data_IF_541306826182
#
_entry.id   IF_541306826182
#
_cell.length_a   1.000
_cell.length_b   1.000
_cell.length_c   1.000
_cell.angle_alpha   90.00
_cell.angle_beta   90.00
_cell.angle_gamma   90.00
#
_symmetry.space_group_name_H-M   'P 1'
#
loop_
_entity.id
_entity.type
_entity.pdbx_description
1 polymer ?
#
# COMPACT_ATOMS: atom_id res chain seq x y z
N UNK A 1 -11.05 7.21 -19.05
CA UNK A 1 -9.28 6.47 -18.94
C UNK A 1 -9.07 5.12 -18.33
N UNK A 2 -8.12 4.58 -18.83
CA UNK A 2 -8.10 2.89 -17.97
C UNK A 2 -7.14 3.05 -16.91
N UNK A 3 -7.78 2.46 -15.62
CA UNK A 3 -7.39 2.60 -14.32
C UNK A 3 -6.29 1.56 -14.73
N UNK A 4 -5.46 2.18 -14.46
CA UNK A 4 -3.92 1.05 -14.06
C UNK A 4 -3.70 0.08 -12.87
N UNK A 5 -3.52 -0.92 -12.51
CA UNK A 5 -3.42 -1.65 -11.13
C UNK A 5 -2.03 -1.70 -10.73
N UNK A 6 -1.55 -0.98 -10.42
CA UNK A 6 -0.34 -1.53 -9.09
C UNK A 6 -1.15 -2.32 -7.88
N UNK A 7 -0.11 -3.69 -7.82
CA UNK A 7 -0.34 -4.13 -6.97
C UNK A 7 0.91 -4.91 -6.61
N UNK A 8 0.94 -4.89 -4.77
CA UNK A 8 2.49 -5.29 -4.40
C UNK A 8 1.44 -6.33 -3.14
N UNK A 9 2.68 -7.20 -2.97
CA UNK A 9 2.64 -7.99 -2.10
C UNK A 9 3.49 -7.81 -0.98
N UNK A 10 3.09 -7.27 0.43
CA UNK A 10 3.96 -7.02 1.73
C UNK A 10 3.74 -8.30 2.78
N UNK A 11 4.92 -8.31 3.21
CA UNK A 11 4.89 -9.27 4.30
C UNK A 11 5.25 -8.52 5.23
N UNK A 12 5.24 -9.27 6.64
CA UNK A 12 5.73 -8.60 7.95
C UNK A 12 6.79 -9.88 8.62
N UNK A 13 8.04 -9.69 8.73
CA UNK A 13 8.51 -10.71 9.15
C UNK A 13 8.58 -10.91 10.50
N UNK A 14 8.93 -12.21 10.92
CA UNK A 14 8.57 -11.84 13.27
C UNK A 14 9.78 -11.17 13.63
N UNK A 15 10.95 -11.81 13.00
CA UNK A 15 12.54 -11.26 13.15
C UNK A 15 12.41 -9.71 13.35
N UNK A 16 11.86 -8.62 12.54
CA UNK A 16 11.63 -7.61 12.37
C UNK A 16 10.77 -6.80 12.71
N UNK A 17 9.78 -7.20 12.41
CA UNK A 17 8.11 -6.98 12.50
C UNK A 17 8.07 -5.66 11.46
N UNK A 18 8.84 -5.72 10.37
CA UNK A 18 8.38 -4.44 9.85
C UNK A 18 7.90 -5.08 8.08
N UNK A 19 7.06 -4.67 7.54
CA UNK A 19 7.01 -5.01 6.42
C UNK A 19 7.66 -5.01 5.40
N UNK A 20 8.15 -6.14 4.52
CA UNK A 20 8.97 -6.23 3.34
C UNK A 20 7.83 -5.90 2.00
N UNK A 21 8.68 -5.62 1.13
CA UNK A 21 7.75 -5.52 -0.83
C UNK A 21 8.62 -7.00 -0.95
N UNK A 22 7.81 -7.79 -1.18
CA UNK A 22 8.21 -9.24 -1.78
C UNK A 22 7.71 -9.39 -3.39
N UNK A 23 6.49 -8.87 -4.00
CA UNK A 23 6.40 -8.95 -5.76
C UNK A 23 6.05 -7.40 -5.95
N UNK A 24 6.04 -6.62 -6.95
CA UNK A 24 4.85 -6.04 -7.56
C UNK A 24 4.75 -7.21 -9.03
N UNK A 25 2.68 -7.20 -8.82
CA UNK A 25 2.17 -7.95 -9.76
C UNK A 25 1.28 -6.84 -10.14
N UNK A 26 1.67 -7.42 -11.89
CA UNK A 26 0.71 -6.56 -12.76
C UNK A 26 -1.09 -7.97 -12.84
N UNK A 27 -1.52 -7.22 -12.61
CA UNK A 27 -3.12 -7.95 -12.49
C UNK A 27 -3.38 -7.52 -14.09
N UNK A 28 -4.67 -8.37 -14.49
CA UNK A 28 -5.37 -8.47 -15.48
C UNK A 28 -6.40 -7.23 -15.45
N UNK A 29 -6.92 -6.58 -16.07
CA UNK A 29 -8.10 -5.49 -15.96
C UNK A 29 -9.31 -5.94 -15.90
N UNK A 30 -9.42 -6.39 -14.59
CA UNK A 30 -10.97 -7.08 -14.17
C UNK A 30 -11.18 -6.15 -13.46
N UNK A 31 -12.50 -5.57 -13.71
CA UNK A 31 -13.38 -4.21 -13.16
C UNK A 31 -14.20 -4.17 -12.06
N UNK A 32 -14.44 -5.86 -12.23
CA UNK A 32 -15.48 -6.92 -11.11
C UNK A 32 -15.16 -6.95 -10.32
N UNK A 33 -13.69 -7.61 -10.40
CA UNK A 33 -12.65 -8.05 -8.89
C UNK A 33 -12.19 -6.88 -8.58
N UNK A 34 -11.74 -5.49 -8.83
CA UNK A 34 -11.52 -4.55 -8.41
C UNK A 34 -12.76 -4.07 -7.72
N UNK A 35 -13.69 -4.04 -8.19
CA UNK A 35 -15.39 -3.57 -7.52
C UNK A 35 -14.84 -3.61 -6.19
N UNK A 36 -15.17 -5.67 -6.20
CA UNK A 36 -15.17 -6.25 -5.30
C UNK A 36 -13.94 -6.26 -4.12
N UNK A 37 -12.34 -6.32 -4.66
CA UNK A 37 -11.99 -5.78 -3.49
C UNK A 37 -11.50 -4.66 -2.93
N UNK A 38 -11.89 -3.41 -3.78
CA UNK A 38 -11.11 -1.92 -3.44
C UNK A 38 -11.76 -1.04 -3.83
N UNK A 39 -13.03 -1.43 -4.14
CA UNK A 39 -14.47 -0.47 -5.17
C UNK A 39 -13.57 0.92 -5.89
N UNK A 40 -13.00 0.56 -6.59
CA UNK A 40 -11.87 0.89 -7.58
C UNK A 40 -12.79 1.85 -8.51
N UNK A 41 -13.96 1.17 -9.19
CA UNK A 41 -14.52 2.29 -10.01
C UNK A 41 -15.51 3.47 -9.38
N UNK A 42 -16.11 3.44 -8.34
CA UNK A 42 -17.07 4.23 -7.38
C UNK A 42 -15.61 5.59 -6.65
N UNK A 43 -14.52 5.45 -6.50
CA UNK A 43 -14.13 6.45 -6.32
C UNK A 43 -13.84 7.52 -6.92
N UNK A 44 -14.04 7.62 -8.02
CA UNK A 44 -14.14 8.25 -9.25
C UNK A 44 -15.48 9.57 -9.09
N UNK A 45 -16.41 8.82 -8.50
CA UNK A 45 -17.97 9.61 -8.68
C UNK A 45 -18.00 9.95 -6.84
N UNK A 46 -19.05 10.94 -6.48
CA UNK A 46 -19.33 11.29 -5.40
C UNK A 46 -20.12 10.16 -4.93
N UNK A 47 -19.80 9.93 -3.48
CA UNK A 47 -20.71 8.73 -2.60
C UNK A 47 -21.91 8.42 -2.87
N UNK A 48 -22.51 9.77 -3.46
CA UNK A 48 -24.02 9.64 -3.81
C UNK A 48 -24.33 9.18 -4.86
N UNK A 49 -23.31 8.65 -5.33
CA UNK A 49 -23.26 8.27 -6.86
C UNK A 49 -23.16 6.96 -7.16
N UNK A 50 -22.67 6.03 -5.96
CA UNK A 50 -21.85 4.68 -6.13
C UNK A 50 -22.90 3.57 -6.29
N UNK A 51 -22.62 2.79 -6.89
CA UNK A 51 -23.62 1.86 -7.14
C UNK A 51 -23.32 0.43 -6.90
N UNK A 52 -21.91 0.59 -6.41
CA UNK A 52 -21.54 -0.61 -5.18
C UNK A 52 -20.88 -0.24 -4.02
N UNK A 53 -20.77 -1.25 -2.96
CA UNK A 53 -20.15 -1.16 -1.70
C UNK A 53 -18.43 -2.18 -1.87
N UNK A 54 -17.96 -1.77 -1.58
CA UNK A 54 -17.01 -3.06 -1.69
C UNK A 54 -16.94 -3.51 -0.59
N UNK A 55 -16.74 -5.18 -0.48
CA UNK A 55 -17.39 -5.85 0.76
C UNK A 55 -16.83 -5.77 1.90
N UNK A 56 -14.81 -5.53 1.88
CA UNK A 56 -14.39 -4.53 2.57
C UNK A 56 -13.89 -3.19 2.30
N UNK A 57 -14.83 -2.00 3.04
CA UNK A 57 -14.40 -1.06 2.93
C UNK A 57 -13.29 -0.27 2.56
N UNK A 58 -12.25 0.35 1.22
CA UNK A 58 -11.61 0.78 1.44
C UNK A 58 -10.59 2.02 2.78
N UNK A 59 -9.52 1.11 3.28
CA UNK A 59 -8.85 1.73 4.51
C UNK A 59 -8.01 2.89 3.94
N UNK A 60 -8.19 3.38 3.38
CA UNK A 60 -6.65 3.94 2.58
C UNK A 60 -5.41 3.17 2.79
N UNK A 61 -4.30 3.69 2.63
CA UNK A 61 -2.89 3.21 2.54
C UNK A 61 -2.42 2.72 4.47
N UNK A 62 -1.79 1.60 4.34
CA UNK A 62 -1.74 1.41 5.61
C UNK A 62 -0.12 2.39 6.17
N UNK A 63 -0.08 2.33 7.56
CA UNK A 63 0.12 3.32 8.65
C UNK A 63 1.90 2.75 8.62
N UNK A 64 2.28 1.68 7.76
CA UNK A 64 3.97 0.75 8.08
C UNK A 64 4.02 0.22 6.71
N UNK A 65 3.98 0.85 5.45
CA UNK A 65 4.19 0.53 4.50
C UNK A 65 5.78 0.36 4.22
N UNK A 66 5.97 -0.80 3.64
CA UNK A 66 7.41 -1.36 3.01
C UNK A 66 7.96 -0.27 2.37
N UNK A 67 9.32 0.39 2.75
CA UNK A 67 10.45 0.87 1.77
C UNK A 67 10.05 0.98 0.20
N UNK A 68 10.50 -0.20 -0.38
CA UNK A 68 10.10 -0.28 -1.41
C UNK A 68 8.75 0.06 -2.10
N UNK A 69 7.76 -0.26 -1.61
CA UNK A 69 6.37 -0.36 -2.43
C UNK A 69 6.36 1.34 -2.01
N UNK A 70 6.27 1.98 -1.08
CA UNK A 70 6.27 3.51 -0.99
C UNK A 70 7.60 4.46 -1.90
N UNK A 71 8.67 3.79 -2.01
CA UNK A 71 8.81 4.88 -3.44
C UNK A 71 8.45 4.92 -4.98
N UNK A 72 7.43 4.32 -5.00
CA UNK A 72 6.59 4.22 -6.18
C UNK A 72 5.56 5.02 -5.91
N UNK A 73 4.62 5.13 -4.94
CA UNK A 73 3.80 6.20 -5.09
C UNK A 73 3.42 7.43 -3.67
N UNK A 74 4.04 7.24 -2.96
CA UNK A 74 4.76 8.50 -1.79
C UNK A 74 5.85 9.22 -1.71
N UNK A 75 5.27 10.71 -1.64
CA UNK A 75 6.39 11.56 -1.06
C UNK A 75 6.19 11.19 0.51
N UNK A 76 7.81 11.13 0.75
CA UNK A 76 8.21 11.23 2.19
C UNK A 76 8.23 13.23 2.35
N UNK A 77 7.97 12.97 3.69
CA UNK A 77 7.66 14.62 4.50
C UNK A 77 8.91 14.78 5.08
N UNK A 78 9.50 15.96 4.33
CA UNK A 78 10.50 16.48 5.17
C UNK A 78 10.65 16.78 6.77
N UNK A 79 11.78 15.93 7.38
CA UNK A 79 11.74 16.70 8.97
C UNK A 79 10.65 15.87 9.43
N UNK A 80 9.66 14.94 8.76
CA UNK A 80 8.77 13.95 10.07
C UNK A 80 9.25 12.95 10.36
N UNK A 81 10.84 12.63 10.28
CA UNK A 81 11.34 11.39 10.76
C UNK A 81 11.30 11.35 12.41
N UNK A 82 10.80 9.89 12.77
CA UNK A 82 11.10 9.84 14.31
C UNK A 82 11.82 8.48 14.74
N UNK A 83 12.73 8.33 15.32
CA UNK A 83 13.48 9.39 16.25
C UNK A 83 15.00 9.49 15.68
N UNK A 84 15.32 10.68 15.17
CA UNK A 84 16.60 11.42 15.12
C UNK A 84 17.33 10.90 13.67
N UNK A 85 16.58 10.33 12.73
CA UNK A 85 17.06 10.51 11.43
C UNK A 85 17.02 12.20 10.95
N UNK A 86 18.34 12.58 9.74
CA UNK A 86 18.46 13.66 9.65
C UNK A 86 17.15 14.58 8.78
N UNK A 87 17.23 15.64 8.59
CA UNK A 87 16.01 16.24 8.38
C UNK A 87 15.14 15.41 6.65
N UNK A 88 16.68 15.13 6.27
CA UNK A 88 16.20 14.27 4.84
C UNK A 88 16.33 12.52 4.91
N UNK A 89 15.93 12.06 4.29
CA UNK A 89 15.81 10.35 4.32
C UNK A 89 17.13 9.80 3.56
N UNK A 90 17.86 8.89 3.55
CA UNK A 90 18.82 8.27 3.19
C UNK A 90 18.68 9.02 1.37
N UNK A 91 20.01 9.95 0.57
CA UNK A 91 19.48 10.26 -0.38
C UNK A 91 20.12 9.23 -1.79
N UNK A 92 20.65 7.72 -0.99
CA UNK A 92 20.91 6.73 -2.02
C UNK A 92 19.22 5.94 -2.25
N UNK A 93 18.32 6.22 -1.50
CA UNK A 93 17.26 5.74 -1.74
C UNK A 93 16.09 6.02 -1.76
N UNK A 94 16.17 7.45 -1.66
CA UNK A 94 15.36 8.15 -1.44
C UNK A 94 15.58 9.82 -1.79
N UNK A 95 15.17 9.47 -3.44
CA UNK A 95 16.17 10.73 -3.90
C UNK A 95 15.01 12.05 -3.42
N UNK A 96 15.70 13.37 -3.59
CA UNK A 96 15.23 14.65 -2.98
C UNK A 96 13.87 14.90 -3.81
N UNK A 97 13.71 14.21 -4.89
CA UNK A 97 12.30 14.70 -5.90
C UNK A 97 11.38 13.49 -4.99
N UNK A 98 11.59 12.85 -4.12
CA UNK A 98 10.74 11.79 -3.90
C UNK A 98 10.10 12.48 -2.28
N UNK A 99 10.57 13.38 -2.26
CA UNK A 99 10.17 14.25 -0.88
C UNK A 99 9.51 15.91 -0.92
N UNK A 100 8.71 15.95 -0.20
CA UNK A 100 7.67 17.24 -0.03
C UNK A 100 7.76 17.48 1.25
N UNK A 101 7.48 19.17 1.32
CA UNK A 101 7.74 20.01 2.51
C UNK A 101 5.83 19.73 3.17
N UNK A 102 6.16 20.18 4.20
CA UNK A 102 4.76 19.60 5.53
C UNK A 102 3.56 20.51 4.96
N UNK A 103 4.05 21.59 4.16
CA UNK A 103 2.81 22.68 3.74
C UNK A 103 2.16 22.18 2.66
N UNK A 104 3.12 21.37 1.61
CA UNK A 104 2.79 20.77 0.33
C UNK A 104 1.62 19.44 1.07
N UNK A 105 1.82 18.60 2.13
CA UNK A 105 1.59 17.45 2.74
C UNK A 105 0.12 17.93 2.66
N UNK A 106 0.35 19.04 3.84
CA UNK A 106 -1.14 18.96 4.52
C UNK A 106 -2.09 20.11 3.46
N UNK A 107 -1.39 20.67 2.13
CA UNK A 107 -2.41 20.86 1.29
C UNK A 107 -3.26 19.52 0.50
N UNK A 108 -2.26 18.65 0.13
CA UNK A 108 -2.77 17.62 -0.59
C UNK A 108 -4.05 16.36 -0.09
N UNK A 109 -3.92 16.48 1.74
CA UNK A 109 -4.82 16.19 2.41
C UNK A 109 -5.70 17.00 2.53
N UNK A 110 -5.72 18.21 2.35
CA UNK A 110 -7.35 19.33 2.66
C UNK A 110 -8.04 19.29 1.30
N UNK A 111 -7.27 19.19 -0.12
CA UNK A 111 -7.72 19.54 -1.35
C UNK A 111 -7.77 18.39 -2.23
N UNK A 112 -6.98 17.27 -2.19
CA UNK A 112 -7.30 16.16 -2.84
C UNK A 112 -7.53 14.61 -2.49
N UNK A 113 -7.91 15.46 -1.38
CA UNK A 113 -8.59 13.84 -0.17
C UNK A 113 -7.78 12.87 0.39
N UNK A 114 -6.25 13.21 0.20
CA UNK A 114 -4.88 12.27 0.36
C UNK A 114 -5.12 12.47 1.79
N UNK A 115 -4.41 11.48 2.28
CA UNK A 115 -4.21 10.86 3.74
C UNK A 115 -2.55 10.82 4.36
N UNK A 116 -2.14 11.04 5.52
CA UNK A 116 -0.78 10.59 5.79
C UNK A 116 -0.48 9.59 6.35
N UNK A 117 0.20 8.82 5.73
CA UNK A 117 0.82 7.46 5.90
C UNK A 117 2.32 7.79 6.63
N UNK A 118 2.70 6.56 6.88
CA UNK A 118 3.88 6.27 7.25
C UNK A 118 4.68 5.32 6.75
N UNK A 119 5.61 4.95 7.06
CA UNK A 119 7.28 3.98 6.06
C UNK A 119 8.25 3.82 7.29
N UNK A 120 8.37 2.50 7.51
CA UNK A 120 9.41 2.09 8.32
C UNK A 120 10.85 1.58 7.37
N UNK A 121 11.27 1.96 7.62
CA UNK A 121 12.76 1.58 7.06
C UNK A 121 14.03 1.15 8.02
N UNK A 122 14.39 0.26 7.71
CA UNK A 122 15.61 -0.65 8.68
C UNK A 122 16.70 -0.44 8.87
N UNK A 123 17.33 -0.01 7.07
CA UNK A 123 18.57 -0.03 6.94
C UNK A 123 19.07 1.38 6.44
N UNK A 124 20.35 1.59 6.35
CA UNK A 124 20.94 2.95 6.16
C UNK A 124 20.07 3.91 7.32
N UNK A 125 20.30 3.90 8.46
CA UNK A 125 20.21 4.21 9.50
C UNK A 125 21.43 4.42 10.34
N UNK A 126 21.69 6.36 10.97
CA UNK A 126 22.68 6.35 11.53
C UNK A 126 22.43 5.64 13.07
N UNK A 127 23.66 5.07 13.01
CA UNK A 127 24.47 3.99 14.36
C UNK A 127 23.79 4.15 15.68
N UNK A 128 23.51 5.71 16.14
CA UNK A 128 23.65 6.28 17.32
C UNK A 128 22.15 6.02 18.32
N UNK A 129 21.19 5.94 17.83
CA UNK A 129 19.91 5.55 18.21
C UNK A 129 19.60 4.64 19.06
N UNK A 130 19.69 4.52 19.96
CA UNK A 130 19.70 3.01 20.80
C UNK A 130 18.62 2.56 21.33
N UNK A 131 17.57 2.55 20.57
CA UNK A 131 15.82 2.05 21.28
C UNK A 131 15.34 1.83 19.84
N UNK A 132 15.37 2.12 18.74
CA UNK A 132 14.30 1.19 17.59
C UNK A 132 14.91 0.84 16.64
N UNK A 133 15.12 -0.16 16.30
CA UNK A 133 15.43 -1.21 15.15
C UNK A 133 15.19 -0.20 13.74
N UNK A 134 14.36 0.68 13.09
CA UNK A 134 13.58 1.05 12.34
C UNK A 134 13.38 2.54 12.43
N UNK A 135 13.62 3.39 11.76
CA UNK A 135 13.47 4.80 11.50
C UNK A 135 11.63 5.02 10.74
N UNK A 136 10.82 5.70 11.12
CA UNK A 136 9.35 6.19 10.49
C UNK A 136 9.37 7.69 9.93
N UNK A 137 8.84 7.76 8.70
CA UNK A 137 8.92 8.33 7.85
C UNK A 137 7.31 8.57 7.89
N UNK A 138 6.62 10.43 8.01
CA UNK A 138 5.24 10.54 7.49
C UNK A 138 5.65 10.50 5.80
N UNK A 139 4.52 10.17 5.41
CA UNK A 139 4.49 10.35 3.87
C UNK A 139 3.41 10.44 3.66
N UNK A 140 2.80 11.47 1.94
CA UNK A 140 1.84 11.41 1.31
C UNK A 140 1.57 10.78 0.15
N UNK A 141 0.76 10.76 -0.53
CA UNK A 141 0.38 9.71 -1.49
C UNK A 141 1.31 10.68 -2.37
N UNK A 142 1.52 10.34 -3.43
CA UNK A 142 2.15 11.09 -5.02
C UNK A 142 1.28 11.90 -5.59
N UNK A 143 1.21 12.59 -6.53
CA UNK A 143 -0.11 13.17 -6.99
C UNK A 143 -0.64 12.45 -8.16
N UNK A 144 -2.01 12.35 -8.47
CA UNK A 144 -2.75 11.01 -9.19
C UNK A 144 -3.12 9.71 -8.39
N UNK A 145 -1.69 9.51 -7.31
CA UNK A 145 -2.30 8.25 -6.85
C UNK A 145 -3.58 8.37 -5.79
N UNK A 146 -4.97 7.95 -6.44
CA UNK A 146 -5.82 7.94 -5.61
C UNK A 146 -5.58 6.73 -4.88
N UNK A 147 -6.52 6.15 -3.70
CA UNK A 147 -7.19 5.33 -3.14
C UNK A 147 -6.75 4.00 -2.99
N UNK A 148 -5.45 3.69 -2.46
CA UNK A 148 -4.75 3.03 -2.00
C UNK A 148 -5.38 2.00 -0.48
N UNK A 149 -5.61 0.91 -1.20
CA UNK A 149 -6.36 0.16 -0.23
C UNK A 149 -5.59 -1.44 -0.32
N UNK A 150 -5.76 -2.00 1.00
CA UNK A 150 -4.67 -3.04 1.69
C UNK A 150 -5.94 -3.88 2.13
N UNK A 151 -5.46 -5.65 1.34
CA UNK A 151 -6.23 -6.54 2.14
C UNK A 151 -5.42 -7.66 2.68
N UNK A 152 -5.74 -8.73 3.27
CA UNK A 152 -4.93 -9.51 3.86
C UNK A 152 -5.66 -10.64 3.11
N UNK A 153 -4.81 -12.16 2.78
CA UNK A 153 -5.59 -12.97 1.68
C UNK A 153 -6.96 -13.18 2.30
N UNK A 154 -7.09 -13.57 3.83
CA UNK A 154 -7.96 -14.00 4.34
C UNK A 154 -9.52 -13.04 3.67
N UNK A 155 -9.12 -11.45 3.56
CA UNK A 155 -10.14 -10.86 3.39
C UNK A 155 -10.16 -10.26 1.72
N UNK A 156 -9.41 -10.94 1.46
CA UNK A 156 -9.57 -11.01 -0.48
C UNK A 156 -10.47 -12.31 -0.65
N UNK A 157 -10.07 -13.28 -0.05
CA UNK A 157 -11.63 -14.77 -0.14
C UNK A 157 -12.32 -14.32 -0.01
N UNK A 158 -13.03 -13.80 1.64
CA UNK A 158 -13.87 -13.24 1.81
C UNK A 158 -14.91 -12.69 0.87
N UNK A 159 -14.56 -11.33 0.51
CA UNK A 159 -14.85 -10.61 -0.51
C UNK A 159 -15.44 -11.51 -1.72
N UNK A 160 -14.22 -12.44 -2.25
CA UNK A 160 -14.84 -13.11 -3.60
C UNK A 160 -16.06 -14.32 -3.21
N UNK A 161 -16.21 -14.58 -1.84
CA UNK A 161 -17.00 -16.25 -1.23
C UNK A 161 -18.20 -15.12 -1.21
N UNK A 162 -18.53 -13.55 -0.81
CA UNK A 162 -19.62 -12.92 -0.69
C UNK A 162 -20.24 -12.72 -1.79
N UNK A 163 -19.25 -12.70 -2.99
CA UNK A 163 -19.60 -12.20 -4.06
C UNK A 163 -19.62 -13.23 -5.32
N UNK A 164 -19.71 -14.80 -5.24
CA UNK A 164 -19.97 -15.53 -5.80
C UNK A 164 -18.57 -15.62 -6.28
N UNK A 165 -18.30 -16.07 -6.53
CA UNK A 165 -16.74 -15.37 -7.25
C UNK A 165 -15.74 -16.86 -7.23
N UNK A 166 -16.02 -17.78 -8.41
CA UNK A 166 -15.19 -18.76 -8.34
C UNK A 166 -13.44 -18.73 -8.57
N UNK A 167 -12.62 -18.62 -7.80
CA UNK A 167 -11.41 -18.25 -8.18
C UNK A 167 -10.12 -19.45 -8.87
N UNK A 168 -11.26 -20.49 -9.41
CA UNK A 168 -10.59 -21.05 -10.32
C UNK A 168 -11.22 -20.51 -11.80
N UNK A 169 -12.17 -19.84 -11.97
CA UNK A 169 -12.60 -18.86 -13.30
C UNK A 169 -11.99 -17.68 -13.48
N UNK A 170 -11.17 -16.97 -12.16
CA UNK A 170 -10.28 -15.92 -12.26
C UNK A 170 -9.13 -16.02 -13.25
N UNK A 171 -8.61 -14.80 -13.80
CA UNK A 171 -7.67 -14.99 -15.05
C UNK A 171 -6.12 -15.75 -14.23
N UNK A 172 -5.56 -15.81 -14.97
CA UNK A 172 -4.25 -16.53 -14.49
C UNK A 172 -3.72 -15.55 -13.64
N UNK A 173 -3.56 -14.36 -13.52
CA UNK A 173 -2.31 -13.56 -12.64
C UNK A 173 -3.03 -13.52 -11.21
N UNK A 174 -4.44 -13.35 -11.21
CA UNK A 174 -5.31 -13.32 -10.12
C UNK A 174 -4.93 -14.80 -9.16
N UNK A 175 -4.96 -16.04 -9.81
CA UNK A 175 -4.90 -16.95 -9.62
C UNK A 175 -3.45 -17.35 -8.82
N UNK A 176 -2.48 -17.18 -9.77
CA UNK A 176 -1.25 -16.41 -8.97
C UNK A 176 -0.72 -15.94 -7.74
N UNK A 177 -1.51 -14.53 -7.90
CA UNK A 177 -1.11 -13.80 -6.63
C UNK A 177 -1.59 -14.80 -5.45
N UNK A 178 -2.82 -15.43 -5.80
CA UNK A 178 -3.57 -16.12 -4.59
C UNK A 178 -2.68 -17.20 -4.10
N UNK A 179 -2.17 -17.99 -5.26
CA UNK A 179 -1.48 -19.32 -4.87
C UNK A 179 0.15 -18.70 -4.01
N UNK A 180 0.66 -17.66 -4.79
CA UNK A 180 2.17 -16.85 -4.02
C UNK A 180 1.48 -16.74 -2.70
N UNK A 181 0.81 -15.61 -2.32
CA UNK A 181 -0.11 -15.39 -1.29
C UNK A 181 -0.16 -16.25 0.12
N UNK A 182 -0.69 -17.54 -0.57
CA UNK A 182 -1.15 -18.37 0.40
C UNK A 182 0.42 -19.26 1.00
N UNK A 183 1.41 -19.12 0.19
CA UNK A 183 2.48 -19.92 0.27
C UNK A 183 3.31 -19.12 1.61
N UNK A 184 2.97 -17.71 1.19
CA UNK A 184 4.30 -17.09 2.06
C UNK A 184 2.98 -16.74 3.57
N UNK A 185 1.73 -17.04 3.30
CA UNK A 185 0.96 -17.05 4.82
C UNK A 185 1.64 -18.36 5.67
N UNK A 186 1.37 -19.50 5.01
CA UNK A 186 2.00 -20.48 5.57
C UNK A 186 2.92 -20.64 6.04
N UNK A 187 4.09 -19.62 5.76
CA UNK A 187 5.31 -19.38 6.34
C UNK A 187 5.72 -19.10 7.76
N UNK A 188 6.16 -20.19 8.74
CA UNK A 188 5.76 -19.84 10.28
C UNK A 188 6.93 -17.92 10.79
N UNK A 189 7.75 -17.54 9.71
CA UNK A 189 8.42 -16.50 9.80
C UNK A 189 7.81 -15.08 9.42
N UNK A 190 6.47 -15.28 8.74
CA UNK A 190 5.63 -14.67 8.36
C UNK A 190 4.52 -14.18 9.15
N UNK A 191 4.63 -13.11 9.89
CA UNK A 191 3.86 -12.61 10.97
C UNK A 191 2.23 -12.16 10.40
N UNK A 192 2.42 -11.46 9.40
CA UNK A 192 1.40 -10.63 8.80
C UNK A 192 1.53 -10.92 7.52
N UNK A 193 0.69 -10.40 6.63
CA UNK A 193 0.85 -10.61 4.58
C UNK A 193 -0.41 -9.96 3.81
N UNK A 194 -0.51 -8.78 3.43
CA UNK A 194 -1.30 -8.24 2.71
C UNK A 194 -0.92 -7.98 0.89
N UNK A 195 -2.09 -7.71 0.43
CA UNK A 195 -1.80 -6.97 -0.85
C UNK A 195 -2.08 -5.71 -0.73
N UNK A 196 -1.49 -5.00 -0.97
CA UNK A 196 -1.14 -3.32 -1.26
C UNK A 196 -1.67 -2.74 -2.67
N UNK A 197 -2.89 -2.17 -3.08
CA UNK A 197 -2.74 -2.03 -4.68
C UNK A 197 -3.78 -0.46 -4.34
N UNK A 198 -4.03 -0.32 -5.83
CA UNK A 198 -4.15 1.41 -5.85
C UNK A 198 -4.72 1.52 -7.45
N UNK A 199 -5.83 2.02 -8.12
CA UNK A 199 -6.34 2.58 -8.96
C UNK A 199 -5.43 3.95 -9.49
N UNK A 200 -5.06 3.74 -10.69
CA UNK A 200 -4.30 5.09 -11.49
C UNK A 200 -5.61 5.55 -12.36
N UNK A 201 -5.48 6.93 -12.49
CA UNK A 201 -6.59 7.57 -13.46
C UNK A 201 -6.25 7.91 -14.81
#
# INVERSE_FOLDING_TARGET
MGTDIHAFVEARSSDSGIYASLAQINLNRDYEVFNILGNGRNYSFPKSEWWSEAHIPPRGAPSDISVWTATFFYDLILGSSSPDQGFTPNRWFWEAASCVSKEEAEKRVSEEGSFIGEVQQTFNLKKETNSQHFARWQAVPKVGNHSPSYLSLREIEEAFAVNDIDIAELDVTYRALLAFMRVIEADPDTQDMRLLFWFDN
#
